data_IF_714433186492
#
_entry.id   IF_714433186492
#
_cell.length_a   1.000
_cell.length_b   1.000
_cell.length_c   1.000
_cell.angle_alpha   90.00
_cell.angle_beta   90.00
_cell.angle_gamma   90.00
#
_symmetry.space_group_name_H-M   'P 1'
#
loop_
_entity.id
_entity.type
_entity.pdbx_description
1 polymer ?
#
# COMPACT_ATOMS: atom_id res chain seq x y z
N UNK A 1 -41.06 -16.44 -23.68
CA UNK A 1 -39.58 -17.01 -24.68
C UNK A 1 -38.95 -15.64 -24.54
N UNK A 2 -37.67 -15.46 -23.50
CA UNK A 2 -36.73 -14.79 -23.06
C UNK A 2 -36.57 -14.35 -24.60
N UNK A 3 -36.56 -12.93 -24.28
CA UNK A 3 -36.04 -12.13 -25.66
C UNK A 3 -34.62 -12.06 -25.75
N UNK A 4 -34.18 -12.45 -26.80
CA UNK A 4 -32.73 -12.68 -27.24
C UNK A 4 -32.06 -11.11 -27.80
N UNK A 5 -32.81 -9.97 -27.76
CA UNK A 5 -32.08 -8.51 -28.01
C UNK A 5 -31.23 -7.85 -26.79
N UNK A 6 -29.83 -8.59 -26.74
CA UNK A 6 -29.20 -7.98 -25.71
C UNK A 6 -28.47 -9.03 -24.64
N UNK A 7 -28.89 -10.21 -25.16
CA UNK A 7 -28.02 -10.87 -24.12
C UNK A 7 -26.37 -10.95 -24.45
N UNK A 8 -25.81 -11.14 -24.17
CA UNK A 8 -24.03 -11.05 -24.50
C UNK A 8 -23.56 -12.72 -24.97
N UNK A 9 -23.02 -12.19 -26.35
CA UNK A 9 -23.13 -13.10 -27.32
C UNK A 9 -22.31 -14.39 -26.16
N UNK A 10 -21.15 -14.11 -25.38
CA UNK A 10 -20.62 -14.57 -24.34
C UNK A 10 -20.02 -14.31 -23.54
N UNK A 11 -19.84 -14.77 -22.41
CA UNK A 11 -19.56 -14.20 -20.80
C UNK A 11 -18.72 -15.42 -20.41
N UNK A 12 -17.38 -14.90 -20.07
CA UNK A 12 -15.71 -15.37 -19.76
C UNK A 12 -15.68 -14.65 -18.00
N UNK A 13 -15.72 -15.58 -17.14
CA UNK A 13 -15.02 -15.71 -16.12
C UNK A 13 -13.74 -15.14 -15.49
N UNK A 14 -13.43 -13.73 -14.89
CA UNK A 14 -11.97 -13.87 -14.35
C UNK A 14 -11.00 -14.24 -14.09
N UNK A 15 -11.63 -15.44 -13.34
CA UNK A 15 -10.86 -16.39 -12.41
C UNK A 15 -9.62 -16.69 -13.18
N UNK A 16 -7.96 -16.39 -13.25
CA UNK A 16 -7.43 -16.66 -13.31
C UNK A 16 -6.88 -16.27 -14.80
N UNK A 17 -7.40 -14.81 -15.20
CA UNK A 17 -7.30 -14.40 -16.25
C UNK A 17 -6.12 -13.79 -16.08
N UNK A 18 -5.38 -13.35 -17.38
CA UNK A 18 -4.36 -12.54 -17.34
C UNK A 18 -4.84 -11.46 -18.08
N UNK A 19 -4.24 -10.54 -18.67
CA UNK A 19 -4.26 -9.42 -19.37
C UNK A 19 -2.72 -8.64 -19.39
N UNK A 20 -2.01 -8.66 -20.76
CA UNK A 20 -1.07 -7.54 -20.95
C UNK A 20 -1.22 -7.04 -22.41
N UNK A 21 0.18 -6.28 -22.48
CA UNK A 21 0.54 -5.78 -23.75
C UNK A 21 0.28 -6.68 -24.91
N UNK A 22 0.13 -6.67 -26.17
CA UNK A 22 0.01 -7.99 -27.15
C UNK A 22 1.14 -7.29 -28.19
N UNK A 23 2.47 -7.26 -27.72
CA UNK A 23 4.19 -6.51 -28.20
C UNK A 23 4.31 -7.35 -29.24
N UNK A 24 3.85 -9.15 -29.26
CA UNK A 24 4.43 -9.04 -30.43
C UNK A 24 3.13 -8.89 -31.84
N UNK A 25 1.90 -8.28 -31.75
CA UNK A 25 1.37 -7.67 -32.25
C UNK A 25 1.75 -6.58 -33.08
N UNK A 26 2.06 -6.00 -33.89
CA UNK A 26 2.81 -5.00 -34.79
C UNK A 26 1.86 -4.60 -35.60
N UNK A 27 0.92 -5.14 -36.12
CA UNK A 27 -0.13 -4.49 -37.27
C UNK A 27 -0.96 -3.70 -36.87
N UNK A 28 -1.16 -3.33 -35.78
CA UNK A 28 -1.93 -2.23 -35.01
C UNK A 28 -1.47 -2.03 -33.81
N UNK A 29 -1.80 -0.93 -33.68
CA UNK A 29 -1.51 -0.17 -32.24
C UNK A 29 -1.97 -0.43 -31.36
N UNK A 30 -1.98 -0.03 -30.18
CA UNK A 30 -3.19 -0.10 -29.19
C UNK A 30 -3.64 -1.36 -29.00
N UNK A 31 -2.51 -2.79 -28.34
CA UNK A 31 -3.76 -4.20 -29.22
C UNK A 31 -2.98 -4.79 -27.56
N UNK A 32 -4.69 -5.29 -26.89
CA UNK A 32 -4.42 -5.80 -25.24
C UNK A 32 -4.67 -7.04 -25.86
N UNK A 33 -3.61 -8.33 -25.13
CA UNK A 33 -3.70 -9.68 -25.08
C UNK A 33 -4.73 -9.66 -23.54
N UNK A 34 -5.90 -10.61 -23.88
CA UNK A 34 -6.70 -11.04 -22.62
C UNK A 34 -6.64 -12.59 -23.29
N UNK A 35 -6.31 -13.23 -21.79
CA UNK A 35 -6.28 -14.92 -21.98
C UNK A 35 -7.17 -14.81 -20.60
N UNK A 36 -8.44 -15.95 -20.82
CA UNK A 36 -9.87 -16.51 -20.03
C UNK A 36 -9.96 -17.69 -20.91
N UNK A 37 -10.08 -18.21 -19.26
CA UNK A 37 -10.88 -19.48 -19.62
C UNK A 37 -9.96 -20.17 -20.78
N UNK A 38 -9.06 -20.51 -20.93
CA UNK A 38 -7.89 -21.07 -21.86
C UNK A 38 -8.29 -20.48 -22.93
N UNK A 39 -8.92 -19.24 -23.73
CA UNK A 39 -9.28 -18.39 -24.53
C UNK A 39 -7.83 -17.40 -24.72
N UNK A 40 -7.54 -17.20 -25.82
CA UNK A 40 -6.93 -15.47 -26.42
C UNK A 40 -7.57 -14.87 -27.07
N UNK A 41 -7.31 -13.79 -26.71
CA UNK A 41 -8.06 -12.65 -27.68
C UNK A 41 -7.06 -11.80 -27.89
N UNK A 42 -7.04 -10.62 -29.07
CA UNK A 42 -6.30 -9.23 -28.80
C UNK A 42 -7.38 -8.88 -29.26
N UNK A 43 -7.45 -7.48 -28.19
CA UNK A 43 -8.39 -5.99 -28.53
C UNK A 43 -7.38 -5.38 -28.80
N UNK A 44 -8.03 -4.23 -29.73
CA UNK A 44 -7.23 -3.05 -30.35
C UNK A 44 -8.53 -2.25 -29.15
N UNK A 45 -7.38 -1.37 -29.03
CA UNK A 45 -8.44 0.08 -27.98
C UNK A 45 -8.02 1.16 -28.79
N UNK A 46 -8.78 2.24 -28.67
CA UNK A 46 -8.49 4.06 -29.13
C UNK A 46 -7.33 4.60 -28.80
N UNK A 47 -6.45 4.52 -28.04
CA UNK A 47 -5.31 4.85 -27.28
C UNK A 47 -4.85 4.09 -26.29
N UNK A 48 -3.50 5.03 -25.74
CA UNK A 48 -2.91 4.17 -24.87
C UNK A 48 -3.05 4.48 -23.67
N UNK A 49 -4.12 5.64 -23.04
CA UNK A 49 -4.60 6.03 -21.53
C UNK A 49 -5.48 4.54 -21.83
N UNK A 50 -6.50 4.04 -22.69
CA UNK A 50 -7.37 2.70 -22.43
C UNK A 50 -6.53 1.75 -22.47
N UNK A 51 -5.69 1.47 -23.38
CA UNK A 51 -4.68 0.69 -22.86
C UNK A 51 -4.40 0.39 -21.55
N UNK A 52 -4.14 1.37 -20.73
CA UNK A 52 -3.68 1.12 -19.38
C UNK A 52 -4.99 0.81 -18.39
N UNK A 53 -5.47 1.65 -18.70
CA UNK A 53 -6.99 1.80 -17.86
C UNK A 53 -7.86 0.25 -18.03
N UNK A 54 -8.02 -0.44 -19.32
CA UNK A 54 -8.44 -1.76 -19.59
C UNK A 54 -7.24 -2.92 -19.05
N UNK A 55 -6.14 -2.66 -18.89
CA UNK A 55 -5.23 -3.68 -18.80
C UNK A 55 -5.32 -3.98 -17.11
N UNK A 56 -5.31 -2.52 -16.51
CA UNK A 56 -5.38 -2.17 -15.09
C UNK A 56 -6.93 -2.65 -14.42
N UNK A 57 -8.00 -2.34 -14.85
CA UNK A 57 -9.58 -3.01 -14.92
C UNK A 57 -9.39 -4.65 -14.67
N UNK A 58 -8.75 -4.84 -15.68
CA UNK A 58 -9.11 -6.48 -16.07
C UNK A 58 -8.48 -7.07 -15.11
N UNK A 59 -6.97 -6.76 -14.56
CA UNK A 59 -6.06 -6.99 -13.40
C UNK A 59 -6.41 -7.05 -12.17
N UNK A 60 -7.03 -5.82 -11.83
CA UNK A 60 -8.12 -5.86 -10.72
C UNK A 60 -9.37 -6.71 -10.32
N UNK A 61 -9.92 -6.92 -12.17
CA UNK A 61 -10.85 -8.13 -11.46
C UNK A 61 -10.57 -9.52 -11.32
N UNK A 62 -9.56 -9.18 -11.94
CA UNK A 62 -8.72 -11.07 -11.86
C UNK A 62 -8.64 -11.06 -10.46
N UNK A 63 -8.00 -10.31 -9.98
CA UNK A 63 -7.38 -10.47 -8.43
C UNK A 63 -8.63 -10.21 -7.16
N UNK A 64 -9.80 -10.02 -7.64
CA UNK A 64 -11.13 -9.79 -7.34
C UNK A 64 -11.86 -10.99 -7.24
N UNK A 65 -11.47 -12.19 -8.28
CA UNK A 65 -12.51 -12.94 -8.88
C UNK A 65 -12.53 -14.64 -8.71
N UNK A 66 -11.45 -14.65 -7.73
CA UNK A 66 -11.45 -15.81 -7.03
C UNK A 66 -12.29 -15.68 -5.97
N UNK A 67 -12.74 -16.99 -5.04
CA UNK A 67 -13.09 -16.95 -3.52
C UNK A 67 -11.92 -16.51 -2.67
N UNK A 68 -12.62 -15.80 -1.85
CA UNK A 68 -12.22 -14.95 -0.83
C UNK A 68 -10.55 -16.34 -0.14
N UNK A 69 -11.31 -17.37 0.50
CA UNK A 69 -10.26 -18.56 0.51
C UNK A 69 -9.19 -18.86 -0.08
N UNK A 70 -9.15 -18.41 -1.77
CA UNK A 70 -8.30 -18.80 -2.41
C UNK A 70 -7.26 -17.64 -2.91
N UNK A 71 -7.57 -16.42 -2.45
CA UNK A 71 -6.94 -15.10 -2.56
C UNK A 71 -5.50 -15.38 -1.83
N UNK A 72 -4.83 -15.16 -1.82
CA UNK A 72 -3.39 -14.69 -1.27
C UNK A 72 -3.60 -13.40 -0.67
N UNK A 73 -3.20 -13.26 0.56
CA UNK A 73 -3.13 -12.50 1.01
C UNK A 73 -2.19 -10.93 0.90
N UNK A 74 -2.62 -9.78 0.88
CA UNK A 74 -1.46 -9.07 0.08
C UNK A 74 -0.24 -8.80 1.28
N UNK A 75 1.05 -9.24 0.72
CA UNK A 75 1.60 -8.39 1.70
C UNK A 75 1.83 -6.50 2.06
N UNK A 76 1.04 -6.30 3.43
CA UNK A 76 0.81 -4.51 3.88
C UNK A 76 2.36 -4.25 3.35
N UNK A 77 2.79 -2.99 3.31
CA UNK A 77 3.59 -2.30 3.04
C UNK A 77 4.59 -2.69 5.08
N UNK A 78 5.94 -3.10 4.80
CA UNK A 78 6.72 -3.67 5.86
C UNK A 78 7.48 -2.05 6.31
N UNK A 79 6.48 -1.59 7.38
CA UNK A 79 6.88 -0.25 8.24
C UNK A 79 8.16 -0.88 9.01
N UNK A 80 9.62 0.15 9.06
CA UNK A 80 10.67 0.21 9.53
C UNK A 80 10.39 0.18 11.46
N UNK A 81 10.75 -1.29 12.27
CA UNK A 81 10.01 -1.15 13.55
C UNK A 81 11.00 -0.03 14.42
N UNK A 82 10.56 0.48 14.91
CA UNK A 82 11.23 2.05 16.14
C UNK A 82 12.34 0.74 16.79
N UNK A 83 13.26 0.82 17.02
CA UNK A 83 14.35 0.08 17.94
C UNK A 83 14.27 1.09 18.84
N UNK A 84 13.87 0.28 20.23
CA UNK A 84 14.05 1.33 21.18
C UNK A 84 15.51 1.55 21.85
N UNK A 85 16.49 2.14 21.19
CA UNK A 85 17.60 2.07 22.41
C UNK A 85 17.45 2.25 23.34
N UNK A 86 18.07 1.64 24.30
CA UNK A 86 18.51 0.50 25.50
C UNK A 86 19.48 1.69 26.02
N UNK A 87 18.62 2.87 26.55
CA UNK A 87 20.08 4.08 27.40
C UNK A 87 20.89 2.81 27.73
N UNK A 88 22.23 3.38 27.77
CA UNK A 88 23.40 1.84 28.38
C UNK A 88 23.10 2.87 30.01
N UNK A 89 22.96 1.50 31.13
CA UNK A 89 23.10 1.79 32.15
C UNK A 89 24.63 2.34 32.51
N UNK A 90 24.33 3.84 32.95
CA UNK A 90 25.49 4.39 33.64
C UNK A 90 25.62 3.63 34.60
N UNK A 91 26.67 3.17 34.44
CA UNK A 91 27.67 2.19 35.40
C UNK A 91 28.02 3.07 36.81
N UNK A 92 27.77 2.91 37.99
CA UNK A 92 28.52 3.52 39.09
C UNK A 92 28.35 4.39 39.48
N UNK A 93 27.40 4.81 40.73
CA UNK A 93 28.14 5.26 41.64
C UNK A 93 27.47 4.91 43.02
N UNK A 94 28.38 4.19 43.75
CA UNK A 94 28.04 3.38 44.87
C UNK A 94 27.58 4.98 45.90
N UNK A 95 26.25 4.71 46.17
CA UNK A 95 25.98 5.79 47.21
C UNK A 95 26.25 5.69 48.46
N UNK A 96 26.99 6.48 48.91
CA UNK A 96 27.67 6.49 50.04
C UNK A 96 26.46 7.76 50.93
N UNK A 97 26.33 6.48 51.93
CA UNK A 97 25.24 7.43 53.19
C UNK A 97 25.88 8.08 54.40
N UNK A 98 25.65 9.42 54.35
CA UNK A 98 25.96 9.81 55.35
C UNK A 98 24.57 10.29 55.96
N UNK A 99 24.44 9.51 57.35
CA UNK A 99 23.67 9.70 57.96
C UNK A 99 22.81 11.47 58.50
N UNK A 100 21.47 10.99 58.10
CA UNK A 100 20.69 11.93 59.18
C UNK A 100 20.87 13.63 59.13
N UNK A 101 19.85 14.59 58.62
CA UNK A 101 19.03 15.50 59.26
C UNK A 101 17.43 16.14 58.78
N UNK A 102 16.78 15.99 59.07
CA UNK A 102 15.27 16.69 58.94
C UNK A 102 15.88 17.81 58.77
N UNK A 103 15.43 18.85 57.45
CA UNK A 103 15.70 20.00 57.58
C UNK A 103 15.08 20.80 55.78
N UNK A 104 14.40 21.31 55.76
CA UNK A 104 14.02 21.93 54.52
C UNK A 104 13.20 21.93 53.72
N UNK A 105 12.37 22.07 53.31
CA UNK A 105 11.62 22.36 51.85
C UNK A 105 12.23 23.10 50.76
N UNK A 106 12.50 22.56 49.51
CA UNK A 106 12.94 23.40 48.52
C UNK A 106 12.39 24.00 47.98
N UNK A 107 12.51 26.00 47.75
CA UNK A 107 12.03 26.47 47.76
C UNK A 107 11.07 26.57 46.17
N UNK A 108 9.91 26.96 45.99
CA UNK A 108 8.75 27.08 44.59
C UNK A 108 9.85 27.83 43.72
N UNK A 109 9.77 27.58 42.77
CA UNK A 109 10.27 28.20 40.97
C UNK A 109 9.55 28.66 40.42
N UNK A 110 8.84 29.81 40.26
CA UNK A 110 7.74 30.29 39.06
C UNK A 110 8.35 30.29 37.62
N UNK A 111 8.58 30.14 36.86
CA UNK A 111 8.26 31.00 35.54
C UNK A 111 9.60 31.00 34.94
N UNK A 112 10.24 30.83 33.56
CA UNK A 112 10.45 31.54 32.58
C UNK A 112 10.90 30.36 31.29
N UNK A 113 9.20 30.60 30.49
CA UNK A 113 9.60 30.65 29.11
C UNK A 113 10.85 30.03 28.02
N UNK A 114 10.30 29.07 27.09
CA UNK A 114 11.29 29.21 25.71
C UNK A 114 10.14 28.46 24.89
N UNK A 115 9.89 29.39 23.74
CA UNK A 115 10.22 29.28 22.02
C UNK A 115 8.79 28.22 21.49
N UNK A 116 8.15 28.58 20.40
CA UNK A 116 7.13 28.22 19.74
C UNK A 116 8.52 27.87 18.81
N UNK A 117 8.03 26.63 17.92
CA UNK A 117 8.74 26.42 16.48
C UNK A 117 7.67 25.88 15.64
N UNK A 118 7.02 26.75 14.43
CA UNK A 118 6.39 26.63 13.99
C UNK A 118 7.13 26.23 12.62
N UNK A 119 6.85 24.55 12.15
CA UNK A 119 7.29 23.96 10.93
C UNK A 119 6.56 24.38 9.81
N UNK A 120 6.50 25.15 9.13
CA UNK A 120 6.28 25.41 7.85
C UNK A 120 7.63 24.51 7.11
N UNK A 121 7.24 23.63 6.65
CA UNK A 121 8.07 23.06 5.09
C UNK A 121 7.06 23.11 4.03
N UNK A 122 7.23 24.19 2.73
CA UNK A 122 6.62 24.38 1.57
C UNK A 122 7.83 24.05 0.58
N UNK A 123 8.05 23.66 -0.34
CA UNK A 123 9.15 23.74 -1.43
C UNK A 123 9.97 22.47 -1.26
N UNK A 124 10.17 21.51 -2.60
CA UNK A 124 9.84 22.09 -4.32
C UNK A 124 9.61 20.82 -4.98
#
# INVERSE_FOLDING_TARGET
MPDTRGSPLRVYSMQRAESGLGSDYTKRPHVVRIRAEGEQFLVQLEGVEDVIRWVEGLQAAANVALDLDERVMPRGPLYPRRRRRRRPEEAGVPAVVPGGVDGDPPPERDGATIARSRLLAVTD
#
